data_IF_302434924614
#
_entry.id   IF_302434924614
#
_cell.length_a   1.000
_cell.length_b   1.000
_cell.length_c   1.000
_cell.angle_alpha   90.00
_cell.angle_beta   90.00
_cell.angle_gamma   90.00
#
_symmetry.space_group_name_H-M   'P 1'
#
loop_
_entity.id
_entity.type
_entity.pdbx_description
1 polymer ?
#
# COMPACT_ATOMS: atom_id res chain seq x y z
N UNK A 1 10.92 -64.18 6.78
CA UNK A 1 11.34 -62.87 6.53
C UNK A 1 10.08 -62.25 5.54
N UNK A 2 9.84 -61.11 6.00
CA UNK A 2 8.53 -60.86 5.68
C UNK A 2 9.29 -59.81 4.34
N UNK A 3 8.39 -59.75 3.11
CA UNK A 3 8.80 -58.91 1.72
C UNK A 3 8.49 -57.55 1.99
N UNK A 4 9.49 -56.93 1.14
CA UNK A 4 9.12 -55.68 1.08
C UNK A 4 8.28 -55.11 0.18
N UNK A 5 7.33 -54.48 0.27
CA UNK A 5 6.11 -53.86 0.45
C UNK A 5 6.01 -52.43 -0.05
N UNK A 6 7.22 -51.70 -0.54
CA UNK A 6 7.31 -50.48 -0.87
C UNK A 6 7.24 -50.41 -2.55
N UNK A 7 5.91 -50.02 -2.80
CA UNK A 7 5.70 -49.40 -4.44
C UNK A 7 6.86 -47.96 -4.69
N UNK A 8 7.74 -48.61 -5.54
CA UNK A 8 9.00 -47.22 -5.60
C UNK A 8 8.30 -46.35 -6.86
N UNK A 9 7.04 -46.77 -7.60
CA UNK A 9 6.69 -45.88 -8.64
C UNK A 9 5.44 -45.27 -8.83
N UNK A 10 5.85 -43.64 -8.66
CA UNK A 10 4.91 -42.59 -8.23
C UNK A 10 3.39 -42.72 -9.63
N UNK A 11 2.48 -42.64 -9.93
CA UNK A 11 1.96 -42.67 -11.08
C UNK A 11 2.20 -41.16 -11.91
N UNK A 12 2.79 -40.97 -12.94
CA UNK A 12 3.11 -39.99 -13.73
C UNK A 12 1.94 -39.30 -13.84
N UNK A 13 2.05 -37.93 -13.55
CA UNK A 13 1.17 -36.76 -13.69
C UNK A 13 1.00 -36.76 -15.71
N UNK A 14 -0.47 -37.17 -15.76
CA UNK A 14 -0.70 -36.88 -17.07
C UNK A 14 -0.11 -35.49 -17.80
N UNK A 15 0.43 -35.83 -19.22
CA UNK A 15 0.65 -34.60 -19.81
C UNK A 15 -0.35 -33.83 -20.04
N UNK A 16 -0.28 -32.09 -19.39
CA UNK A 16 -1.05 -31.00 -19.50
C UNK A 16 -0.68 -30.78 -20.66
N UNK A 17 -1.98 -30.63 -21.71
CA UNK A 17 -2.85 -30.18 -22.76
C UNK A 17 -2.41 -28.45 -22.28
N UNK A 18 -1.56 -27.85 -23.20
CA UNK A 18 -1.14 -26.17 -22.70
C UNK A 18 -2.27 -26.13 -23.91
N UNK A 19 -3.74 -25.59 -23.98
CA UNK A 19 -4.67 -24.94 -24.70
C UNK A 19 -4.00 -23.59 -24.63
N UNK A 20 -2.79 -22.97 -24.98
CA UNK A 20 -2.80 -21.42 -24.93
C UNK A 20 -3.17 -20.96 -26.63
N UNK A 21 -4.42 -20.64 -26.57
CA UNK A 21 -4.89 -20.28 -27.77
C UNK A 21 -4.22 -19.21 -28.13
N UNK A 22 -3.67 -19.09 -28.96
CA UNK A 22 -3.17 -17.19 -29.52
C UNK A 22 -3.99 -16.39 -28.95
N UNK A 23 -2.72 -14.97 -28.73
CA UNK A 23 -3.15 -13.91 -27.98
C UNK A 23 -4.16 -13.01 -29.18
N UNK A 24 -4.84 -13.54 -28.62
CA UNK A 24 -6.22 -12.40 -29.81
C UNK A 24 -6.08 -10.87 -28.83
N UNK A 25 -5.42 -10.26 -29.40
CA UNK A 25 -5.62 -8.80 -29.39
C UNK A 25 -5.87 -8.24 -30.05
N UNK A 26 -6.30 -8.75 -31.25
CA UNK A 26 -7.40 -7.37 -32.54
C UNK A 26 -8.48 -7.46 -31.88
N UNK A 27 -8.84 -8.94 -31.45
CA UNK A 27 -10.32 -8.71 -30.96
C UNK A 27 -10.97 -8.18 -29.92
N UNK A 28 -9.84 -8.77 -28.99
CA UNK A 28 -9.62 -7.58 -27.49
C UNK A 28 -9.53 -6.30 -27.41
N UNK A 29 -9.08 -5.37 -28.70
CA UNK A 29 -8.97 -4.33 -28.76
C UNK A 29 -10.51 -3.75 -29.80
N UNK A 30 -11.15 -4.90 -30.71
CA UNK A 30 -11.99 -4.18 -31.48
C UNK A 30 -13.42 -4.24 -30.50
N UNK A 31 -13.51 -5.12 -29.15
CA UNK A 31 -14.37 -5.25 -28.05
C UNK A 31 -14.39 -4.15 -27.37
N UNK A 32 -13.03 -3.61 -26.71
CA UNK A 32 -12.84 -2.23 -26.27
C UNK A 32 -12.97 -1.32 -26.54
N UNK A 33 -12.63 -0.92 -28.19
CA UNK A 33 -13.25 -0.18 -28.68
C UNK A 33 -14.97 0.21 -29.04
N UNK A 34 -15.76 -0.82 -29.16
CA UNK A 34 -16.91 -0.66 -29.14
C UNK A 34 -17.62 -0.07 -27.96
N UNK A 35 -17.05 -1.67 -26.80
CA UNK A 35 -17.72 -0.94 -25.85
C UNK A 35 -17.21 0.42 -24.60
N UNK A 36 -16.47 1.30 -25.47
CA UNK A 36 -15.63 2.33 -24.96
C UNK A 36 -16.96 3.60 -25.91
N UNK A 37 -17.13 3.33 -27.22
CA UNK A 37 -18.29 3.82 -27.97
C UNK A 37 -19.55 3.92 -27.62
N UNK A 38 -19.62 3.11 -27.36
CA UNK A 38 -21.33 2.38 -27.54
C UNK A 38 -21.89 2.08 -26.21
N UNK A 39 -21.17 1.82 -25.14
CA UNK A 39 -21.68 1.67 -23.41
C UNK A 39 -22.11 2.93 -22.87
N UNK A 40 -23.05 2.87 -21.99
CA UNK A 40 -23.87 1.75 -21.70
C UNK A 40 -25.44 1.37 -22.53
N UNK A 41 -25.31 1.85 -23.77
CA UNK A 41 -26.43 1.75 -24.27
C UNK A 41 -26.77 0.65 -25.48
N UNK A 42 -25.78 0.01 -25.26
CA UNK A 42 -25.86 -1.71 -25.70
C UNK A 42 -25.15 -2.56 -24.71
N UNK A 43 -25.71 -3.92 -24.73
CA UNK A 43 -25.10 -4.72 -23.93
C UNK A 43 -23.93 -5.41 -24.27
N UNK A 44 -23.33 -5.77 -22.86
CA UNK A 44 -22.43 -6.68 -23.40
C UNK A 44 -22.26 -7.84 -24.00
N UNK A 45 -23.11 -8.79 -23.81
CA UNK A 45 -23.71 -9.68 -25.37
C UNK A 45 -23.76 -9.03 -26.78
N UNK A 46 -24.25 -8.38 -27.40
CA UNK A 46 -24.85 -8.00 -28.08
C UNK A 46 -23.15 -7.24 -29.07
N UNK A 47 -22.31 -6.56 -28.03
CA UNK A 47 -20.82 -5.63 -28.43
C UNK A 47 -19.90 -7.43 -28.29
N UNK A 48 -20.05 -8.04 -27.79
CA UNK A 48 -19.43 -9.48 -28.09
C UNK A 48 -19.61 -10.07 -29.40
N UNK A 49 -20.65 -10.20 -29.60
CA UNK A 49 -21.30 -10.41 -31.04
C UNK A 49 -20.44 -9.58 -32.28
N UNK A 50 -20.96 -8.18 -32.02
CA UNK A 50 -20.49 -7.79 -33.02
C UNK A 50 -18.91 -7.17 -33.22
N UNK A 51 -18.44 -7.36 -32.12
CA UNK A 51 -16.97 -7.81 -31.78
C UNK A 51 -16.26 -8.53 -32.80
N UNK A 52 -17.20 -10.39 -32.66
CA UNK A 52 -16.79 -11.36 -33.35
C UNK A 52 -16.15 -12.09 -32.22
N UNK A 53 -16.51 -11.88 -30.67
CA UNK A 53 -16.46 -12.48 -29.38
C UNK A 53 -17.18 -13.30 -28.92
N UNK A 54 -16.67 -14.48 -27.95
CA UNK A 54 -17.56 -14.96 -27.32
C UNK A 54 -17.90 -13.88 -25.80
N UNK A 55 -19.12 -14.19 -25.32
CA UNK A 55 -19.67 -13.60 -24.41
C UNK A 55 -18.36 -13.70 -22.99
N UNK A 56 -18.42 -14.67 -22.73
CA UNK A 56 -17.75 -15.58 -21.55
C UNK A 56 -16.43 -14.61 -21.71
N UNK A 57 -15.93 -14.37 -23.03
CA UNK A 57 -14.32 -14.22 -23.48
C UNK A 57 -14.30 -12.71 -22.85
N UNK A 58 -15.38 -11.83 -23.76
CA UNK A 58 -15.59 -10.50 -23.33
C UNK A 58 -15.95 -10.01 -21.74
N UNK A 59 -16.98 -10.57 -20.92
CA UNK A 59 -16.97 -10.81 -20.08
C UNK A 59 -15.46 -10.74 -18.59
N UNK A 60 -14.84 -11.74 -19.30
CA UNK A 60 -13.50 -11.97 -18.47
C UNK A 60 -12.37 -11.17 -18.93
N UNK A 61 -12.64 -10.38 -20.32
CA UNK A 61 -11.79 -9.23 -20.18
C UNK A 61 -11.79 -8.11 -19.44
N UNK A 62 -13.21 -7.60 -19.78
CA UNK A 62 -13.88 -6.62 -18.45
C UNK A 62 -13.23 -6.83 -17.05
N UNK A 63 -13.57 -7.98 -16.53
CA UNK A 63 -13.01 -8.06 -15.52
C UNK A 63 -11.56 -7.97 -15.02
N UNK A 64 -10.60 -8.06 -16.15
CA UNK A 64 -9.31 -8.24 -16.26
C UNK A 64 -8.77 -6.53 -16.35
N UNK A 65 -9.64 -5.73 -16.78
CA UNK A 65 -9.61 -4.69 -17.73
C UNK A 65 -9.96 -3.20 -16.64
N UNK A 66 -11.20 -4.09 -15.50
CA UNK A 66 -10.59 -3.61 -14.01
C UNK A 66 -9.19 -3.50 -13.20
N UNK A 67 -8.66 -4.54 -13.55
CA UNK A 67 -7.29 -4.52 -12.73
C UNK A 67 -6.12 -3.69 -13.62
N UNK A 68 -6.00 -3.71 -14.79
CA UNK A 68 -5.32 -2.32 -15.54
C UNK A 68 -5.52 -1.08 -16.32
N UNK A 69 -6.76 -0.34 -15.19
CA UNK A 69 -6.83 0.46 -15.51
C UNK A 69 -6.17 0.83 -14.39
N UNK A 70 -5.15 2.22 -14.56
CA UNK A 70 -4.31 2.97 -13.38
C UNK A 70 -5.27 3.65 -12.09
N UNK A 71 -5.50 2.59 -11.47
CA UNK A 71 -6.31 3.54 -10.55
C UNK A 71 -5.58 4.66 -9.74
N UNK A 72 -6.31 5.63 -9.64
CA UNK A 72 -5.70 6.93 -9.21
C UNK A 72 -4.39 6.97 -7.64
N UNK A 73 -3.31 7.52 -8.27
CA UNK A 73 -2.51 6.99 -7.08
C UNK A 73 -2.41 7.26 -5.58
N UNK A 74 -3.50 8.21 -5.41
CA UNK A 74 -4.62 8.35 -4.01
C UNK A 74 -5.75 8.20 -4.36
N UNK A 75 -5.87 6.77 -3.33
CA UNK A 75 -6.98 6.20 -3.48
C UNK A 75 -7.91 6.23 -2.21
N UNK A 76 -7.49 7.47 -1.42
CA UNK A 76 -7.66 7.36 0.39
C UNK A 76 -8.32 8.79 0.79
N UNK A 77 -8.75 8.79 2.01
CA UNK A 77 -9.52 9.65 2.54
C UNK A 77 -7.82 10.73 2.49
N UNK A 78 -7.98 12.27 2.20
CA UNK A 78 -6.96 13.24 2.17
C UNK A 78 -6.85 13.60 4.13
N UNK A 79 -6.00 13.48 4.35
CA UNK A 79 -5.34 13.87 5.72
C UNK A 79 -6.03 14.73 5.92
N UNK A 80 -6.29 14.96 7.22
CA UNK A 80 -6.79 16.28 8.23
C UNK A 80 -5.66 17.06 8.17
N UNK A 81 -4.65 16.64 8.33
CA UNK A 81 -3.69 17.72 8.70
C UNK A 81 -2.77 18.08 6.71
N UNK A 82 -2.89 19.60 6.63
CA UNK A 82 -2.68 20.53 5.78
C UNK A 82 -1.20 19.89 5.83
N UNK A 83 -0.70 20.57 3.80
CA UNK A 83 1.02 20.55 4.18
C UNK A 83 1.49 22.29 4.87
N UNK A 84 0.55 23.25 4.60
CA UNK A 84 0.66 24.57 5.65
C UNK A 84 0.87 23.89 6.97
N UNK A 85 -0.13 22.98 7.49
CA UNK A 85 -0.01 23.02 8.80
C UNK A 85 1.35 22.17 9.27
N UNK A 86 1.93 21.45 8.54
CA UNK A 86 3.20 21.02 8.99
C UNK A 86 4.01 21.79 8.60
N UNK A 87 4.02 22.87 7.86
CA UNK A 87 5.12 23.76 7.83
C UNK A 87 5.39 24.76 8.87
N UNK A 88 4.10 25.08 9.02
CA UNK A 88 3.67 26.50 10.20
C UNK A 88 4.31 25.47 11.49
N UNK A 89 3.76 24.38 11.87
CA UNK A 89 4.43 23.29 12.88
C UNK A 89 6.38 23.55 12.77
N UNK A 90 6.71 22.64 11.69
CA UNK A 90 8.18 23.09 11.53
C UNK A 90 8.87 24.21 11.40
N UNK A 91 8.15 25.38 11.40
CA UNK A 91 8.95 27.04 11.73
C UNK A 91 9.62 27.27 12.48
N UNK A 92 10.38 27.93 12.52
CA UNK A 92 11.51 28.50 13.80
C UNK A 92 10.31 29.30 14.37
N UNK A 93 9.86 29.43 14.46
CA UNK A 93 8.47 30.35 14.73
C UNK A 93 7.71 30.05 15.53
N UNK A 94 7.38 29.10 15.63
CA UNK A 94 6.40 28.06 16.48
C UNK A 94 7.45 27.72 18.02
N UNK A 95 6.71 28.62 18.78
CA UNK A 95 6.99 28.57 20.62
C UNK A 95 7.18 27.15 20.96
N UNK A 96 6.45 25.72 20.47
CA UNK A 96 6.49 24.18 21.56
C UNK A 96 7.07 23.88 19.82
N UNK A 97 7.77 24.32 19.29
CA UNK A 97 8.30 23.37 18.01
C UNK A 97 9.27 22.67 18.48
N UNK A 98 9.91 22.40 19.50
CA UNK A 98 11.04 21.53 20.47
C UNK A 98 10.41 20.44 21.31
N UNK A 99 9.10 20.58 21.85
CA UNK A 99 8.26 19.47 22.29
C UNK A 99 7.93 18.64 21.65
N UNK A 100 6.98 17.31 22.77
CA UNK A 100 6.68 16.18 21.71
C UNK A 100 5.79 16.23 21.27
N UNK A 101 5.08 15.87 20.52
CA UNK A 101 3.64 15.51 19.19
C UNK A 101 2.93 15.66 20.01
N UNK A 102 2.38 15.47 20.92
CA UNK A 102 0.97 15.33 22.05
C UNK A 102 1.14 16.98 22.70
N UNK A 103 2.29 17.66 23.22
CA UNK A 103 2.15 18.85 23.38
C UNK A 103 1.87 19.68 22.14
N UNK A 104 2.10 19.20 20.67
CA UNK A 104 2.17 20.16 19.71
C UNK A 104 0.70 20.41 19.16
N UNK A 105 0.01 18.93 19.21
CA UNK A 105 -1.15 18.68 18.88
C UNK A 105 -2.48 19.80 19.93
N UNK A 106 -2.06 19.55 21.34
CA UNK A 106 -2.87 20.03 22.33
C UNK A 106 -2.70 21.67 21.95
N UNK A 107 -1.37 22.06 21.80
CA UNK A 107 -1.03 23.68 22.08
C UNK A 107 -1.86 24.21 20.46
N UNK A 108 -1.27 23.41 19.26
CA UNK A 108 -2.18 24.02 18.05
C UNK A 108 -3.94 23.14 17.86
N UNK A 109 -4.50 22.57 19.03
CA UNK A 109 -5.72 22.19 18.93
C UNK A 109 -5.92 20.76 17.46
N UNK A 110 -5.05 20.21 16.79
CA UNK A 110 -4.83 19.28 15.94
C UNK A 110 -5.84 18.41 16.54
N UNK A 111 -7.12 18.13 15.06
CA UNK A 111 -7.42 16.48 16.02
C UNK A 111 -7.11 15.87 15.13
N UNK A 112 -5.71 15.30 15.34
CA UNK A 112 -5.00 13.55 14.71
C UNK A 112 -4.05 12.78 15.88
N UNK A 113 -4.18 12.01 16.08
CA UNK A 113 -2.95 11.18 16.97
C UNK A 113 -1.38 11.60 16.33
N UNK A 114 -0.72 11.14 17.29
CA UNK A 114 0.61 11.62 17.00
C UNK A 114 1.18 11.05 16.08
N UNK A 115 0.92 9.68 15.94
CA UNK A 115 1.78 8.87 14.76
C UNK A 115 0.68 9.00 13.45
N UNK A 116 -0.51 9.55 13.34
CA UNK A 116 -0.98 10.42 11.92
C UNK A 116 0.19 11.64 11.84
N UNK A 117 -0.12 12.65 12.79
CA UNK A 117 0.83 13.42 12.59
C UNK A 117 2.74 13.58 12.21
N UNK A 118 3.34 12.58 12.56
CA UNK A 118 4.54 12.19 12.87
C UNK A 118 4.73 11.57 11.29
N UNK A 119 3.15 10.88 10.58
CA UNK A 119 3.53 10.75 9.02
C UNK A 119 3.23 11.68 8.11
N UNK A 120 2.63 12.82 8.50
CA UNK A 120 2.13 13.96 7.54
C UNK A 120 3.33 15.08 7.58
N UNK A 121 3.95 14.98 8.56
CA UNK A 121 5.48 15.64 8.69
C UNK A 121 6.30 14.79 7.80
N UNK A 122 6.78 13.83 8.10
CA UNK A 122 7.59 12.89 7.14
C UNK A 122 6.94 12.96 5.70
N UNK A 123 6.12 12.95 5.36
CA UNK A 123 5.73 13.15 3.93
C UNK A 123 5.50 14.70 3.40
N UNK A 124 5.41 15.78 4.01
CA UNK A 124 5.46 16.97 3.82
C UNK A 124 6.46 17.88 4.12
N UNK A 125 7.41 17.46 4.89
CA UNK A 125 8.34 18.58 5.16
C UNK A 125 10.18 17.61 5.09
N UNK A 126 10.26 17.12 3.98
CA UNK A 126 11.55 16.20 3.06
C UNK A 126 11.87 15.04 4.10
N UNK A 127 11.01 14.23 4.77
CA UNK A 127 11.62 13.82 6.17
C UNK A 127 12.67 14.49 7.32
N UNK A 128 11.99 16.04 7.54
CA UNK A 128 12.05 16.60 8.08
C UNK A 128 12.13 15.95 9.76
N UNK A 129 12.61 15.48 10.47
CA UNK A 129 12.39 14.55 11.12
C UNK A 129 13.37 15.78 12.67
N UNK A 130 12.09 15.90 12.80
CA UNK A 130 11.91 16.74 14.41
C UNK A 130 12.73 16.08 14.93
N UNK A 131 13.62 16.22 15.70
CA UNK A 131 14.40 15.37 16.89
C UNK A 131 13.90 14.87 17.43
N UNK A 132 13.47 14.00 18.08
CA UNK A 132 13.32 13.73 19.58
C UNK A 132 13.78 14.30 20.56
N UNK A 133 13.35 15.19 21.55
CA UNK A 133 14.04 15.13 22.86
C UNK A 133 15.18 15.78 23.16
N UNK A 134 15.65 17.40 22.51
CA UNK A 134 16.63 18.27 22.43
C UNK A 134 16.96 18.57 24.46
N UNK A 135 16.13 18.35 24.98
CA UNK A 135 16.14 18.87 26.60
C UNK A 135 14.89 17.84 27.58
N UNK A 136 14.93 17.03 27.37
CA UNK A 136 13.99 16.08 28.21
C UNK A 136 15.19 15.08 28.84
N UNK A 137 15.79 15.31 29.58
CA UNK A 137 16.57 14.65 30.77
C UNK A 137 15.61 13.32 30.86
N UNK A 138 16.18 12.42 30.12
CA UNK A 138 15.55 10.65 30.19
C UNK A 138 16.01 10.12 31.36
N UNK A 139 14.66 10.43 32.14
CA UNK A 139 14.94 9.72 33.36
C UNK A 139 15.30 8.20 33.17
N UNK A 140 16.20 7.94 33.33
CA UNK A 140 16.92 6.21 33.08
C UNK A 140 16.55 5.73 34.19
N UNK A 141 15.89 4.59 34.30
CA UNK A 141 15.38 3.91 35.18
C UNK A 141 16.24 3.31 36.36
N UNK A 142 16.49 2.98 37.48
CA UNK A 142 17.39 2.80 38.45
C UNK A 142 18.19 1.66 37.96
N UNK A 143 17.24 0.50 37.03
CA UNK A 143 18.39 -0.30 36.89
C UNK A 143 18.97 -0.28 35.82
N UNK A 144 18.46 0.96 34.73
CA UNK A 144 20.02 0.83 33.76
C UNK A 144 20.90 1.88 34.00
N UNK A 145 20.33 2.69 35.23
CA UNK A 145 21.66 3.39 36.42
C UNK A 145 22.31 2.63 36.72
N UNK A 146 22.35 1.42 37.42
CA UNK A 146 23.02 0.52 37.50
C UNK A 146 23.95 -0.52 36.83
N UNK A 147 23.43 -0.52 35.61
CA UNK A 147 23.88 -1.45 34.83
C UNK A 147 24.83 -0.68 34.16
N UNK A 148 24.53 0.73 33.78
CA UNK A 148 25.94 1.65 33.26
C UNK A 148 26.91 1.85 34.50
N UNK A 149 26.97 1.84 35.49
CA UNK A 149 27.57 2.29 36.45
C UNK A 149 28.43 1.12 36.71
N UNK A 150 28.19 -0.11 36.55
CA UNK A 150 28.72 -1.91 36.47
C UNK A 150 29.65 -1.37 35.44
N UNK A 151 29.15 -1.52 33.97
CA UNK A 151 29.67 -1.55 32.84
C UNK A 151 31.10 -0.46 32.96
N UNK A 152 31.01 0.90 33.29
CA UNK A 152 32.03 1.65 33.39
C UNK A 152 33.33 1.45 34.63
N UNK A 153 33.08 0.92 35.05
CA UNK A 153 33.67 -0.03 36.66
C UNK A 153 34.68 -1.17 35.81
N UNK A 154 33.83 -2.18 34.87
CA UNK A 154 34.63 -3.42 34.03
C UNK A 154 35.50 -3.09 32.72
N UNK A 155 35.74 -2.04 32.61
CA UNK A 155 35.70 -1.08 31.15
C UNK A 155 36.49 0.18 31.66
#
# INVERSE_FOLDING_TARGET
>A
MAPSTRFTKRPSTPEYQSHVGEYNTIEKTRFFNAYDREYPGKSIPVLALESGTSEPTAKRWLAAYRHTRKRSKILGKQSRVSKEQCERLVSPSNPVRDQHLEAQIDHFNIEVKPRQLKKMLKVHTKNGRRFKQAYVKKEISPANKAKRVAYGKEH
#
